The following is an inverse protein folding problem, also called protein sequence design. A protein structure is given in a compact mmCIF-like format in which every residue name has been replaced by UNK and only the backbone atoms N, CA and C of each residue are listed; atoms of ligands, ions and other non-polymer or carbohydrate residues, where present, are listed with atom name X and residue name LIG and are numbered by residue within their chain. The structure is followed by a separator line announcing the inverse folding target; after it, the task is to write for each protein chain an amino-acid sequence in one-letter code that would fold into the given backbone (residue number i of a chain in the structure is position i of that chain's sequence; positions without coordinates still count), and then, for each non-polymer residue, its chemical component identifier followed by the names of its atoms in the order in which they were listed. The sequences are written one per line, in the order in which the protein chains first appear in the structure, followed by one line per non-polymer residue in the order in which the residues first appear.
data_IF_911056490829
#
_entry.id   IF_911056490829
#
_cell.length_a   1.000
_cell.length_b   1.000
_cell.length_c   1.000
_cell.angle_alpha   90.00
_cell.angle_beta   90.00
_cell.angle_gamma   90.00
#
_symmetry.space_group_name_H-M   'P 1'
#
loop_
_entity.id
_entity.type
_entity.pdbx_description
1 polymer ?
#
# COMPACT_ATOMS: atom_id res chain seq x y z
N UNK A 1 -31.14 -27.93 9.07
CA UNK A 1 -30.97 -26.54 8.25
C UNK A 1 -29.60 -26.76 8.32
N UNK A 2 -28.63 -26.29 9.31
CA UNK A 2 -26.87 -26.21 9.55
C UNK A 2 -26.33 -27.90 8.64
N UNK A 3 -26.91 -28.85 8.48
CA UNK A 3 -25.75 -29.68 7.96
C UNK A 3 -25.72 -29.77 6.49
N UNK A 4 -26.57 -28.68 6.05
CA UNK A 4 -26.35 -28.63 4.14
C UNK A 4 -25.18 -27.13 3.45
N UNK A 5 -25.43 -26.60 5.29
CA UNK A 5 -24.51 -25.20 4.80
C UNK A 5 -22.98 -25.51 4.72
N UNK A 6 -22.31 -26.41 5.51
CA UNK A 6 -21.41 -26.69 5.69
C UNK A 6 -20.59 -27.67 4.12
N UNK A 7 -21.44 -28.60 3.58
CA UNK A 7 -20.91 -29.33 2.62
C UNK A 7 -20.91 -28.82 0.99
N UNK A 8 -21.65 -27.38 0.74
CA UNK A 8 -21.41 -26.27 0.18
C UNK A 8 -20.23 -25.35 0.12
N UNK A 9 -19.79 -25.11 1.62
CA UNK A 9 -18.31 -24.42 1.65
C UNK A 9 -17.16 -25.50 1.46
N UNK A 10 -16.99 -26.27 1.76
CA UNK A 10 -15.87 -27.26 1.41
C UNK A 10 -15.94 -27.74 -0.02
N UNK A 11 -16.67 -27.85 -1.04
CA UNK A 11 -16.51 -27.74 -2.39
C UNK A 11 -16.40 -26.44 -3.05
N UNK A 12 -16.90 -25.38 -2.67
CA UNK A 12 -15.96 -24.00 -3.15
C UNK A 12 -14.77 -23.73 -2.64
N UNK A 13 -14.47 -24.47 -1.82
CA UNK A 13 -12.85 -24.09 -1.03
C UNK A 13 -11.89 -24.74 -1.88
N UNK A 14 -12.08 -25.99 -2.49
CA UNK A 14 -11.51 -26.60 -3.33
C UNK A 14 -11.17 -25.97 -4.92
N UNK A 15 -12.14 -25.59 -5.36
CA UNK A 15 -12.08 -24.77 -6.41
C UNK A 15 -11.82 -23.37 -6.80
N UNK A 16 -11.90 -22.36 -5.29
CA UNK A 16 -10.72 -21.46 -5.28
C UNK A 16 -9.21 -21.76 -5.36
N UNK A 17 -9.09 -23.08 -4.43
CA UNK A 17 -7.63 -22.96 -4.29
C UNK A 17 -6.98 -23.17 -5.77
N UNK A 18 -8.06 -24.06 -6.99
CA UNK A 18 -7.15 -24.65 -7.73
C UNK A 18 -7.56 -23.40 -8.55
N UNK A 19 -8.27 -22.53 -8.75
CA UNK A 19 -8.66 -21.06 -9.69
C UNK A 19 -7.07 -20.45 -9.12
N UNK A 20 -6.94 -20.10 -7.88
CA UNK A 20 -5.52 -19.58 -7.28
C UNK A 20 -4.46 -20.01 -7.43
N UNK A 21 -4.47 -21.27 -7.52
CA UNK A 21 -3.23 -22.21 -8.54
C UNK A 21 -2.75 -21.90 -10.17
N UNK A 22 -4.37 -21.66 -10.69
CA UNK A 22 -4.19 -21.44 -11.95
C UNK A 22 -3.62 -19.89 -12.54
N UNK A 23 -3.97 -19.11 -11.61
CA UNK A 23 -3.84 -17.11 -11.88
C UNK A 23 -2.72 -16.92 -11.06
N UNK A 24 -2.07 -17.69 -10.66
CA UNK A 24 -0.87 -17.12 -10.10
C UNK A 24 0.41 -16.62 -11.05
N UNK A 25 0.08 -16.89 -12.25
CA UNK A 25 0.77 -16.91 -13.73
C UNK A 25 0.25 -15.64 -14.50
N UNK A 26 -0.20 -14.39 -14.18
CA UNK A 26 -1.05 -13.27 -14.59
C UNK A 26 -0.81 -12.27 -13.88
N UNK A 27 -0.01 -12.34 -13.05
CA UNK A 27 0.17 -10.85 -11.59
C UNK A 27 1.20 -9.76 -12.63
N UNK A 28 1.27 -9.66 -13.82
CA UNK A 28 1.64 -8.51 -14.49
C UNK A 28 1.31 -7.01 -13.47
N UNK A 29 2.12 -7.21 -12.50
CA UNK A 29 1.98 -5.33 -12.49
C UNK A 29 1.66 -4.08 -12.59
N UNK A 30 2.78 -3.61 -13.64
CA UNK A 30 1.95 -2.83 -14.98
C UNK A 30 1.35 -3.43 -15.50
N UNK A 31 0.15 -2.81 -16.44
CA UNK A 31 -0.68 -3.23 -17.72
C UNK A 31 0.04 -4.27 -18.79
N UNK A 32 -0.07 -5.35 -18.95
CA UNK A 32 1.11 -6.32 -19.71
C UNK A 32 1.15 -5.51 -20.99
N UNK A 33 -0.15 -3.98 -21.66
CA UNK A 33 0.01 -3.80 -22.57
C UNK A 33 1.15 -2.52 -23.11
N UNK A 34 1.50 -2.45 -21.62
CA UNK A 34 2.47 -1.87 -21.77
C UNK A 34 3.84 -1.73 -22.40
N UNK A 35 3.74 -3.37 -21.62
CA UNK A 35 5.29 -4.04 -22.08
C UNK A 35 5.52 -4.87 -23.22
N UNK A 36 4.34 -5.08 -23.58
CA UNK A 36 3.98 -5.54 -24.90
C UNK A 36 3.75 -5.10 -26.37
N UNK A 37 3.40 -3.89 -26.12
CA UNK A 37 3.01 -3.33 -26.93
C UNK A 37 3.35 -1.81 -27.34
N UNK A 38 3.62 -1.17 -25.86
CA UNK A 38 3.90 0.17 -26.06
C UNK A 38 5.49 0.24 -25.10
N UNK A 39 6.12 -0.64 -24.87
CA UNK A 39 7.45 -0.75 -23.96
C UNK A 39 8.19 0.46 -24.20
N UNK A 40 8.68 1.19 -25.45
CA UNK A 40 9.40 1.90 -25.66
C UNK A 40 8.65 3.44 -24.97
N UNK A 41 7.55 3.54 -25.11
CA UNK A 41 7.00 4.94 -24.16
C UNK A 41 6.78 4.38 -23.12
N UNK A 42 6.44 3.15 -22.26
CA UNK A 42 6.46 3.35 -20.69
C UNK A 42 7.99 3.18 -20.22
N UNK A 43 8.96 2.62 -20.94
CA UNK A 43 10.64 2.94 -20.21
C UNK A 43 10.90 4.63 -20.70
N UNK A 44 10.13 5.42 -21.35
CA UNK A 44 10.50 6.69 -21.50
C UNK A 44 9.93 7.41 -19.70
N UNK A 45 8.69 6.83 -19.45
CA UNK A 45 7.47 7.53 -18.77
C UNK A 45 8.30 7.19 -17.85
N UNK A 46 9.36 6.14 -16.84
CA UNK A 46 9.62 5.17 -15.98
C UNK A 46 11.11 5.83 -15.63
N UNK A 47 11.64 6.77 -16.92
CA UNK A 47 12.50 6.74 -16.79
C UNK A 47 12.90 9.13 -16.52
N UNK A 48 11.59 9.04 -16.39
CA UNK A 48 10.82 10.28 -15.43
C UNK A 48 11.02 9.95 -13.58
N UNK A 49 10.75 9.08 -13.63
CA UNK A 49 10.63 8.33 -12.28
C UNK A 49 12.31 7.50 -11.33
N UNK A 50 13.52 7.82 -12.66
CA UNK A 50 14.91 7.68 -12.32
C UNK A 50 14.76 5.93 -12.28
N UNK A 51 13.67 4.93 -13.21
CA UNK A 51 13.78 3.88 -13.07
C UNK A 51 13.99 3.75 -14.82
N UNK A 52 15.20 2.94 -14.78
CA UNK A 52 15.95 2.40 -15.74
C UNK A 52 14.80 0.57 -16.10
N UNK A 53 14.21 0.94 -17.06
CA UNK A 53 13.39 -0.47 -17.81
C UNK A 53 14.75 -1.00 -18.77
N UNK A 54 14.48 -2.63 -18.40
CA UNK A 54 15.15 -3.42 -19.24
C UNK A 54 14.78 -3.69 -20.77
N UNK A 55 14.44 -2.91 -21.60
CA UNK A 55 13.58 -3.03 -22.79
C UNK A 55 14.00 -4.00 -23.80
N UNK A 56 15.39 -4.47 -23.50
CA UNK A 56 16.13 -5.43 -24.31
C UNK A 56 15.94 -6.83 -23.46
N UNK A 57 16.37 -7.04 -22.31
CA UNK A 57 15.51 -8.38 -21.57
C UNK A 57 14.37 -8.58 -22.09
N UNK A 58 13.10 -7.59 -21.52
CA UNK A 58 11.93 -8.21 -21.53
C UNK A 58 11.75 -8.39 -23.13
N UNK A 59 12.06 -8.21 -23.77
CA UNK A 59 11.97 -8.22 -25.43
C UNK A 59 11.89 -9.23 -26.09
N UNK A 60 13.57 -10.06 -25.39
CA UNK A 60 14.09 -11.84 -25.60
C UNK A 60 13.25 -12.53 -24.34
N UNK A 61 12.73 -12.14 -23.38
CA UNK A 61 11.90 -13.20 -22.89
C UNK A 61 10.46 -13.10 -23.45
N UNK A 62 9.64 -11.77 -23.53
CA UNK A 62 8.31 -12.28 -24.35
C UNK A 62 8.62 -12.97 -25.80
N UNK A 63 9.51 -12.72 -26.76
CA UNK A 63 10.12 -13.51 -28.00
C UNK A 63 9.78 -15.31 -27.09
N UNK A 64 10.53 -15.46 -26.26
CA UNK A 64 10.74 -16.78 -26.05
C UNK A 64 9.80 -17.60 -25.05
N UNK A 65 8.73 -16.39 -24.80
CA UNK A 65 7.33 -16.77 -23.92
C UNK A 65 6.35 -17.12 -25.11
N UNK A 66 7.06 -16.79 -26.01
CA UNK A 66 5.58 -16.38 -27.28
C UNK A 66 6.24 -17.86 -28.26
N UNK A 67 7.17 -18.54 -28.19
CA UNK A 67 7.92 -19.21 -28.89
C UNK A 67 7.60 -21.10 -28.10
N UNK A 68 8.20 -20.58 -26.65
CA UNK A 68 7.40 -21.81 -25.74
C UNK A 68 6.19 -22.28 -25.87
N UNK A 69 5.05 -21.23 -25.51
CA UNK A 69 3.43 -21.01 -25.77
C UNK A 69 3.24 -21.93 -27.12
N UNK A 70 3.69 -21.68 -28.43
CA UNK A 70 3.31 -22.13 -29.56
C UNK A 70 3.82 -23.09 -29.48
N UNK A 71 5.19 -24.02 -29.40
CA UNK A 71 5.75 -24.93 -29.00
C UNK A 71 4.66 -26.18 -28.58
N UNK A 72 3.80 -26.01 -26.85
CA UNK A 72 3.73 -26.00 -26.38
C UNK A 72 2.06 -26.50 -26.62
N UNK A 73 1.37 -25.87 -27.55
CA UNK A 73 0.25 -25.81 -28.23
C UNK A 73 0.15 -26.73 -29.36
N UNK A 74 1.10 -27.05 -30.35
CA UNK A 74 1.86 -27.50 -31.06
C UNK A 74 1.98 -29.71 -30.83
N UNK A 75 2.74 -29.14 -29.78
CA UNK A 75 3.08 -30.71 -29.14
C UNK A 75 1.79 -31.19 -28.27
N UNK A 76 0.66 -30.31 -27.47
CA UNK A 76 -0.19 -30.96 -26.83
C UNK A 76 -1.38 -31.63 -28.50
N UNK A 77 -1.22 -30.51 -29.47
CA UNK A 77 -2.28 -31.11 -30.61
C UNK A 77 -1.46 -32.50 -31.47
N UNK A 78 -0.54 -32.67 -31.48
CA UNK A 78 0.27 -33.85 -31.99
C UNK A 78 -0.31 -34.75 -31.25
N UNK A 79 -0.16 -34.96 -29.77
CA UNK A 79 0.10 -35.71 -28.81
C UNK A 79 -1.54 -36.12 -28.80
N UNK A 80 -2.10 -35.68 -28.87
CA UNK A 80 -3.70 -35.59 -28.69
C UNK A 80 -4.50 -36.43 -30.22
N UNK A 81 -3.76 -36.20 -31.14
CA UNK A 81 -4.04 -36.72 -32.79
C UNK A 81 -3.61 -38.17 -32.33
N UNK A 82 -1.99 -38.14 -32.24
CA UNK A 82 -1.63 -39.55 -31.44
C UNK A 82 -2.18 -40.41 -30.43
N UNK A 83 -2.74 -39.85 -29.69
CA UNK A 83 -3.84 -41.28 -28.90
C UNK A 83 -4.83 -40.88 -28.96
N UNK A 84 -5.64 -40.55 -30.01
CA UNK A 84 -6.51 -40.75 -31.30
C UNK A 84 -6.45 -41.85 -31.96
N UNK A 85 -5.02 -41.83 -32.56
CA UNK A 85 -4.60 -42.77 -33.36
C UNK A 85 -4.59 -44.43 -32.97
N UNK A 86 -4.36 -43.99 -31.80
CA UNK A 86 -3.92 -45.38 -30.64
C UNK A 86 -5.35 -46.50 -30.81
N UNK A 87 -6.38 -45.33 -29.89
CA UNK A 87 -7.76 -45.41 -29.79
C UNK A 87 -8.25 -46.30 -31.25
N UNK A 88 -8.38 -45.84 -32.34
CA UNK A 88 -8.56 -46.66 -33.72
C UNK A 88 -7.84 -47.68 -34.00
N UNK A 89 -6.34 -47.97 -33.58
CA UNK A 89 -5.49 -48.56 -34.57
C UNK A 89 -5.64 -50.31 -32.82
N UNK A 90 -6.07 -50.21 -31.83
CA UNK A 90 -6.38 -51.12 -31.10
C UNK A 90 -7.74 -51.64 -31.46
N UNK A 91 -9.01 -50.93 -31.84
CA UNK A 91 -10.38 -51.23 -32.53
C UNK A 91 -10.09 -51.86 -33.38
N UNK A 92 -8.61 -51.87 -34.30
CA UNK A 92 -8.40 -52.39 -36.19
C UNK A 92 -7.67 -53.35 -35.71
N UNK A 93 -6.80 -54.23 -34.42
CA UNK A 93 -5.99 -54.85 -34.14
C UNK A 93 -4.87 -54.83 -34.50
N UNK A 94 -4.65 -53.50 -34.82
CA UNK A 94 -2.86 -53.49 -34.93
C UNK A 94 -2.18 -53.10 -33.90
N UNK A 95 -0.94 -53.06 -34.50
CA UNK A 95 0.50 -52.78 -33.43
C UNK A 95 0.21 -51.22 -33.12
N UNK A 96 0.27 -50.83 -31.79
CA UNK A 96 0.63 -49.57 -31.73
C UNK A 96 1.73 -49.05 -30.91
N UNK A 97 2.69 -50.34 -30.79
CA UNK A 97 4.09 -50.07 -30.08
C UNK A 97 5.23 -48.72 -30.94
N UNK A 98 4.97 -48.60 -31.82
CA UNK A 98 5.60 -46.98 -32.27
C UNK A 98 4.69 -45.81 -32.08
N UNK A 99 3.88 -46.03 -32.36
CA UNK A 99 2.64 -44.62 -32.04
C UNK A 99 2.68 -44.76 -30.38
N UNK A 100 2.89 -45.36 -29.09
CA UNK A 100 3.03 -45.23 -27.93
C UNK A 100 4.39 -44.69 -27.94
N UNK A 101 5.31 -45.20 -28.32
CA UNK A 101 6.90 -44.34 -28.04
C UNK A 101 6.88 -43.05 -28.57
N UNK A 102 6.33 -42.56 -29.93
CA UNK A 102 5.95 -41.54 -30.47
C UNK A 102 5.29 -40.57 -29.00
N UNK A 103 4.36 -40.44 -28.39
CA UNK A 103 3.64 -40.24 -27.76
C UNK A 103 4.71 -40.02 -26.96
N UNK A 104 5.26 -40.79 -25.96
CA UNK A 104 6.29 -40.91 -24.72
C UNK A 104 7.39 -39.82 -24.90
N UNK A 105 7.51 -39.66 -26.37
CA UNK A 105 8.98 -39.09 -26.99
C UNK A 105 8.04 -37.50 -27.13
N UNK A 106 7.04 -37.27 -27.29
CA UNK A 106 6.50 -35.82 -27.40
C UNK A 106 6.05 -35.30 -26.22
N UNK A 107 5.57 -36.52 -25.09
CA UNK A 107 5.68 -36.25 -23.60
C UNK A 107 6.92 -35.71 -22.66
N UNK A 108 7.39 -36.05 -23.00
CA UNK A 108 8.93 -35.71 -22.73
C UNK A 108 9.27 -34.46 -23.17
N UNK A 109 9.29 -33.96 -24.70
CA UNK A 109 9.33 -32.70 -25.18
C UNK A 109 8.53 -31.79 -24.49
N UNK A 110 7.37 -31.51 -23.99
CA UNK A 110 6.24 -30.71 -23.72
C UNK A 110 6.16 -30.55 -22.09
N UNK A 111 7.26 -31.73 -21.67
CA UNK A 111 7.36 -31.89 -20.15
C UNK A 111 8.51 -30.52 -19.91
N UNK A 112 9.57 -31.21 -21.19
CA UNK A 112 11.04 -29.77 -20.98
C UNK A 112 10.09 -28.33 -21.69
N UNK A 113 9.58 -28.12 -22.47
CA UNK A 113 9.23 -26.98 -22.86
C UNK A 113 8.15 -26.26 -22.16
N UNK A 114 7.51 -27.10 -20.89
CA UNK A 114 6.33 -26.44 -20.08
C UNK A 114 7.14 -25.82 -18.72
N UNK A 115 8.73 -26.34 -18.60
CA UNK A 115 9.55 -26.31 -17.31
C UNK A 115 10.01 -24.90 -18.10
N UNK A 116 10.61 -24.41 -19.42
CA UNK A 116 11.23 -23.43 -20.02
C UNK A 116 9.95 -22.53 -20.17
N UNK A 117 8.84 -22.71 -20.15
CA UNK A 117 7.65 -21.24 -20.39
C UNK A 117 7.74 -21.30 -18.95
N UNK A 118 7.83 -22.25 -17.75
CA UNK A 118 7.69 -21.62 -16.30
C UNK A 118 9.09 -21.33 -15.75
N UNK A 119 10.15 -21.18 -16.34
CA UNK A 119 10.91 -19.82 -15.93
C UNK A 119 11.23 -18.66 -16.63
N UNK A 120 10.74 -19.17 -17.63
CA UNK A 120 10.47 -17.54 -18.53
C UNK A 120 9.69 -16.50 -17.81
N UNK A 121 8.19 -17.17 -17.52
CA UNK A 121 7.00 -16.46 -16.97
C UNK A 121 7.24 -16.07 -15.55
N UNK A 122 8.29 -16.81 -14.68
CA UNK A 122 8.94 -16.49 -13.69
C UNK A 122 10.01 -15.33 -13.55
N UNK A 123 10.83 -15.26 -14.51
CA UNK A 123 11.93 -14.51 -14.74
C UNK A 123 11.14 -12.49 -14.91
N UNK A 124 10.07 -13.12 -16.26
CA UNK A 124 9.26 -12.15 -16.30
C UNK A 124 8.14 -11.07 -15.53
N UNK A 125 7.89 -12.08 -14.42
CA UNK A 125 6.81 -11.75 -13.48
C UNK A 125 7.66 -11.27 -12.04
N UNK A 126 9.40 -11.60 -11.85
CA UNK A 126 10.42 -10.95 -11.05
C UNK A 126 10.46 -9.65 -11.49
N UNK A 127 10.68 -9.32 -12.83
CA UNK A 127 10.68 -8.09 -13.47
C UNK A 127 9.96 -7.37 -12.75
N UNK A 128 8.79 -7.66 -13.72
CA UNK A 128 7.51 -7.30 -13.71
C UNK A 128 7.12 -6.43 -11.76
N UNK A 129 7.38 -7.05 -10.68
CA UNK A 129 7.33 -6.89 -9.58
C UNK A 129 8.16 -5.93 -9.18
N UNK A 130 9.22 -5.18 -9.80
CA UNK A 130 10.11 -4.37 -9.38
C UNK A 130 9.83 -2.90 -10.11
N UNK A 131 9.02 -3.08 -11.21
CA UNK A 131 8.65 -1.75 -11.79
C UNK A 131 7.78 -1.19 -11.50
N UNK A 132 7.82 0.29 -11.07
CA UNK A 132 6.65 1.21 -10.32
C UNK A 132 6.08 1.36 -11.34
N UNK A 133 4.57 1.79 -10.64
CA UNK A 133 4.17 2.63 -11.47
C UNK A 133 4.06 3.64 -12.49
N UNK A 134 3.17 3.90 -13.65
CA UNK A 134 3.64 4.88 -14.61
C UNK A 134 3.25 6.72 -13.59
N UNK A 135 3.52 7.34 -14.12
CA UNK A 135 2.94 8.50 -13.18
C UNK A 135 2.24 9.45 -14.18
N UNK A 136 1.39 9.99 -13.67
CA UNK A 136 0.09 10.65 -14.83
C UNK A 136 0.94 11.84 -15.58
N UNK A 137 0.15 12.26 -16.17
CA UNK A 137 0.99 13.41 -17.38
C UNK A 137 0.72 14.53 -16.45
N UNK A 138 0.07 14.81 -15.41
CA UNK A 138 0.23 16.01 -14.65
C UNK A 138 1.15 15.99 -13.38
N UNK A 139 1.99 15.59 -13.67
CA UNK A 139 2.68 15.52 -12.55
C UNK A 139 3.42 16.19 -12.95
N UNK A 140 4.71 17.09 -12.09
CA UNK A 140 5.46 17.84 -12.33
C UNK A 140 6.79 16.57 -12.59
N UNK A 141 7.86 16.79 -13.19
CA UNK A 141 8.64 16.21 -14.09
C UNK A 141 9.95 16.75 -13.23
N UNK A 142 10.91 15.96 -12.68
CA UNK A 142 11.84 16.23 -11.27
C UNK A 142 12.45 14.98 -10.74
N UNK A 143 13.46 14.97 -10.50
CA UNK A 143 14.88 14.25 -10.44
C UNK A 143 14.56 13.65 -9.06
N UNK A 144 13.65 14.70 -7.80
CA UNK A 144 13.64 14.78 -6.52
C UNK A 144 12.49 15.92 -5.87
N UNK A 145 12.42 15.92 -4.68
CA UNK A 145 11.59 16.85 -3.64
C UNK A 145 12.01 17.88 -4.04
N UNK A 146 13.34 18.65 -4.49
CA UNK A 146 12.99 19.69 -5.01
C UNK A 146 12.39 20.66 -6.54
N UNK A 147 11.80 19.26 -7.10
CA UNK A 147 10.94 19.55 -8.04
C UNK A 147 9.98 19.31 -7.65
N UNK A 148 9.27 19.51 -6.44
CA UNK A 148 7.41 19.39 -6.05
C UNK A 148 7.45 20.57 -5.88
N UNK A 149 6.14 21.30 -6.74
CA UNK A 149 5.05 22.01 -6.92
C UNK A 149 4.09 22.43 -5.71
N UNK A 150 4.19 23.24 -5.13
CA UNK A 150 3.23 23.65 -4.26
C UNK A 150 1.52 24.17 -5.14
N UNK A 151 0.60 23.73 -4.96
CA UNK A 151 -0.78 23.67 -5.07
C UNK A 151 -1.76 24.64 -4.52
N UNK A 152 -1.08 24.72 -3.43
CA UNK A 152 -2.55 25.52 -2.28
C UNK A 152 -1.61 25.03 -1.12
N UNK A 153 -2.07 27.09 -0.78
CA UNK A 153 -1.77 26.77 0.94
C UNK A 153 -3.28 27.50 1.74
N UNK A 154 -2.85 27.27 3.00
CA UNK A 154 -3.79 26.87 4.07
C UNK A 154 -3.29 27.56 5.17
N UNK A 155 -3.91 28.76 6.13
CA UNK A 155 -3.58 29.91 7.33
C UNK A 155 -2.33 30.45 6.90
N UNK A 156 -1.95 31.11 7.82
CA UNK A 156 -0.39 32.14 8.13
C UNK A 156 0.13 31.43 9.36
N UNK A 157 1.49 31.17 9.57
CA UNK A 157 2.19 31.09 10.72
C UNK A 157 2.38 31.80 11.73
N UNK A 158 1.89 31.69 12.96
CA UNK A 158 1.71 32.38 14.21
C UNK A 158 3.45 32.49 14.19
N UNK A 159 3.55 34.32 14.78
CA UNK A 159 4.49 34.60 15.20
C UNK A 159 4.67 34.73 16.54
N UNK A 160 5.71 34.33 17.20
CA UNK A 160 6.32 34.25 18.71
C UNK A 160 7.08 35.00 19.21
N UNK A 161 6.52 35.89 20.09
CA UNK A 161 7.53 36.95 20.52
C UNK A 161 8.52 36.67 21.84
N UNK A 162 8.93 35.40 22.04
CA UNK A 162 10.10 34.34 23.15
C UNK A 162 10.37 32.80 21.66
N UNK A 163 11.48 32.99 22.45
CA UNK A 163 12.06 31.77 21.60
C UNK A 163 11.47 30.13 21.56
N UNK A 164 11.01 29.84 21.02
CA UNK A 164 10.43 28.63 19.96
C UNK A 164 11.10 27.68 20.39
N UNK A 165 10.57 26.37 21.12
CA UNK A 165 11.25 25.34 22.02
C UNK A 165 10.22 24.40 20.55
N UNK A 166 11.40 23.09 20.37
CA UNK A 166 10.92 22.01 19.76
C UNK A 166 9.98 20.99 20.54
N UNK A 167 9.01 20.11 20.02
CA UNK A 167 8.43 19.35 20.62
C UNK A 167 8.72 18.27 21.48
N UNK A 168 10.57 18.24 21.49
CA UNK A 168 11.21 17.45 22.89
C UNK A 168 11.44 18.31 23.87
N UNK A 169 11.78 19.30 23.52
CA UNK A 169 12.16 20.19 24.46
C UNK A 169 10.56 20.74 25.30
N UNK A 170 9.62 21.07 24.59
CA UNK A 170 8.54 21.16 25.49
C UNK A 170 7.63 20.21 26.21
N UNK A 171 7.88 18.76 25.48
CA UNK A 171 7.53 17.54 25.93
C UNK A 171 8.04 16.91 27.46
N UNK A 172 9.97 16.94 27.38
CA UNK A 172 10.32 16.93 28.91
C UNK A 172 10.02 17.89 29.10
N UNK A 173 10.59 19.06 29.41
CA UNK A 173 9.81 20.08 30.19
C UNK A 173 8.51 20.17 30.86
N UNK A 174 7.83 19.52 30.28
CA UNK A 174 6.21 19.36 30.73
C UNK A 174 6.52 18.11 31.60
N UNK A 175 7.58 17.22 31.49
CA UNK A 175 7.75 15.57 32.28
C UNK A 175 6.64 14.36 31.50
N UNK A 176 6.28 14.66 30.40
CA UNK A 176 5.19 14.02 29.66
C UNK A 176 5.71 13.45 28.66
N UNK A 177 6.86 13.65 27.73
CA UNK A 177 7.97 12.99 26.70
C UNK A 177 9.03 11.97 27.42
N UNK A 178 9.19 10.53 27.36
CA UNK A 178 10.04 10.34 27.41
C UNK A 178 10.65 9.15 26.97
N UNK A 179 11.81 9.60 26.23
CA UNK A 179 12.71 9.12 25.41
C UNK A 179 13.89 8.00 25.92
N UNK A 180 14.26 8.85 27.32
CA UNK A 180 15.19 7.35 28.14
C UNK A 180 14.59 6.65 28.32
N UNK A 181 13.07 6.05 28.92
CA UNK A 181 12.88 5.06 29.10
C UNK A 181 12.26 4.05 27.90
N UNK A 182 11.73 4.39 26.76
CA UNK A 182 11.72 4.18 25.97
C UNK A 182 12.95 3.50 25.33
N UNK A 183 14.30 3.91 25.24
CA UNK A 183 15.25 3.90 24.98
C UNK A 183 15.65 2.10 25.70
N UNK A 184 15.45 2.37 27.14
CA UNK A 184 15.53 0.98 27.90
C UNK A 184 14.31 -0.11 27.70
N UNK A 185 13.56 0.10 26.71
CA UNK A 185 13.01 -0.66 26.70
C UNK A 185 12.61 -1.27 25.40
N UNK A 186 12.81 -0.16 24.43
CA UNK A 186 12.77 -1.11 22.85
C UNK A 186 13.96 -0.44 22.01
N UNK A 187 14.76 0.61 22.55
CA UNK A 187 15.79 1.01 21.98
C UNK A 187 15.81 2.53 21.22
N UNK A 188 16.13 2.92 20.19
CA UNK A 188 15.55 4.28 19.70
C UNK A 188 14.84 4.27 19.04
N UNK A 189 14.14 5.70 18.54
CA UNK A 189 13.30 5.93 17.81
C UNK A 189 11.66 5.40 18.32
N UNK A 190 11.51 5.19 19.78
CA UNK A 190 10.37 4.94 20.42
C UNK A 190 10.35 5.68 21.38
N UNK A 191 9.12 6.47 21.75
CA UNK A 191 8.86 7.11 22.89
C UNK A 191 7.47 6.77 24.01
N UNK A 192 8.04 7.16 25.28
CA UNK A 192 6.53 7.08 26.26
C UNK A 192 5.80 8.66 25.95
N UNK A 193 5.08 8.69 26.12
CA UNK A 193 3.41 9.45 26.01
C UNK A 193 2.95 9.36 27.60
N UNK A 194 3.07 10.40 28.40
CA UNK A 194 2.32 10.16 29.85
C UNK A 194 1.41 11.43 29.67
N UNK A 195 0.50 11.06 31.06
CA UNK A 195 -0.91 12.01 31.17
C UNK A 195 -1.32 12.87 30.44
N UNK A 196 -1.28 14.33 29.85
CA UNK A 196 -2.20 14.83 29.00
C UNK A 196 -1.73 14.92 27.79
N UNK A 197 -0.53 14.73 28.04
CA UNK A 197 0.31 14.11 26.25
C UNK A 197 -0.59 13.06 25.74
N UNK A 198 -0.40 12.51 26.44
CA UNK A 198 -1.28 11.11 26.05
C UNK A 198 -2.64 11.04 26.01
N UNK A 199 -3.28 12.03 26.39
CA UNK A 199 -4.93 12.31 26.31
C UNK A 199 -4.63 12.77 25.10
N UNK A 200 -3.88 13.87 24.76
CA UNK A 200 -4.27 14.60 23.89
C UNK A 200 -4.05 14.01 21.94
N UNK A 201 -3.12 12.97 22.10
CA UNK A 201 -2.44 12.28 21.26
C UNK A 201 -3.76 11.53 20.93
N UNK A 202 -4.48 10.83 21.53
CA UNK A 202 -5.48 10.08 21.84
C UNK A 202 -7.27 10.65 21.09
N UNK A 203 -6.91 12.34 21.80
CA UNK A 203 -7.83 13.22 21.22
C UNK A 203 -7.75 13.37 19.65
N UNK A 204 -6.17 13.36 19.21
CA UNK A 204 -6.09 13.86 17.96
C UNK A 204 -6.83 12.45 17.25
N UNK A 205 -6.63 11.29 17.26
CA UNK A 205 -6.91 10.17 16.47
C UNK A 205 -8.78 10.10 16.59
N UNK A 206 -9.00 10.58 17.92
CA UNK A 206 -11.06 10.52 18.07
C UNK A 206 -11.29 11.61 16.82
N UNK A 207 -10.63 12.68 17.11
CA UNK A 207 -11.00 14.09 16.12
C UNK A 207 -10.76 13.52 14.29
N UNK A 208 -9.83 12.94 14.20
CA UNK A 208 -9.65 12.83 12.56
C UNK A 208 -10.76 11.53 12.68
N UNK A 209 -10.94 10.66 13.38
CA UNK A 209 -12.00 9.84 13.40
C UNK A 209 -13.46 9.98 12.80
N UNK A 210 -13.85 11.01 13.58
CA UNK A 210 -15.16 11.78 13.83
C UNK A 210 -15.13 12.33 12.36
N UNK A 211 -14.05 13.04 11.67
CA UNK A 211 -14.28 13.75 10.65
C UNK A 211 -14.34 13.39 9.96
N UNK A 212 -13.59 12.34 9.75
CA UNK A 212 -13.48 11.20 8.11
C UNK A 212 -14.86 10.41 8.08
N UNK A 213 -15.59 9.79 9.50
CA UNK A 213 -16.88 9.43 9.45
C UNK A 213 -17.90 10.71 8.94
N UNK A 214 -17.85 11.82 9.50
CA UNK A 214 -18.77 12.47 8.48
C UNK A 214 -18.40 12.54 7.03
N UNK A 215 -17.39 12.64 6.22
CA UNK A 215 -16.79 12.72 5.41
C UNK A 215 -17.37 11.39 4.43
N UNK A 216 -18.27 10.52 4.96
CA UNK A 216 -18.58 9.20 4.56
C UNK A 216 -17.57 7.83 4.48
N UNK A 217 -16.36 8.30 5.39
CA UNK A 217 -15.69 6.75 5.41
C UNK A 217 -16.05 5.73 6.57
N UNK A 218 -16.45 4.63 6.47
CA UNK A 218 -16.46 3.79 7.21
C UNK A 218 -15.28 3.13 8.21
N UNK A 219 -15.27 3.66 9.28
CA UNK A 219 -14.46 2.74 11.11
C UNK A 219 -14.44 1.25 10.28
N UNK A 220 -13.05 1.38 10.14
CA UNK A 220 -12.71 -0.32 10.11
C UNK A 220 -11.52 -0.66 11.37
N UNK A 221 -11.84 -1.53 12.37
CA UNK A 221 -10.91 -2.43 12.86
C UNK A 221 -9.76 -3.61 12.47
N UNK A 222 -8.54 -3.43 11.90
CA UNK A 222 -8.05 -4.18 11.35
C UNK A 222 -6.74 -5.20 11.83
N UNK A 223 -6.77 -6.07 11.26
CA UNK A 223 -5.36 -7.17 12.28
C UNK A 223 -3.90 -6.06 11.50
N UNK A 224 -2.92 -6.12 13.01
CA UNK A 224 -1.90 -5.55 12.17
C UNK A 224 -0.90 -6.77 11.97
N UNK A 225 -0.87 -8.10 12.16
CA UNK A 225 -0.36 -8.68 11.31
C UNK A 225 -0.91 -9.20 10.03
N UNK A 226 -0.11 -9.32 9.05
CA UNK A 226 -0.52 -9.37 7.89
C UNK A 226 0.46 -10.26 6.95
N UNK A 227 0.00 -11.09 6.26
CA UNK A 227 0.81 -12.11 5.46
C UNK A 227 1.43 -11.83 4.01
N UNK A 228 2.64 -12.17 3.65
CA UNK A 228 2.95 -11.87 2.21
C UNK A 228 2.28 -11.51 1.21
N UNK A 229 1.45 -12.02 0.90
CA UNK A 229 0.47 -11.77 -0.23
C UNK A 229 -0.40 -10.42 -0.13
N UNK A 230 -0.60 -9.87 1.07
CA UNK A 230 -1.27 -8.62 1.39
C UNK A 230 -0.36 -7.20 0.93
N UNK A 231 0.91 -7.66 1.68
CA UNK A 231 2.20 -6.92 1.30
C UNK A 231 2.74 -6.74 -0.11
N UNK A 232 2.37 -7.83 -0.86
CA UNK A 232 2.33 -8.09 -2.34
C UNK A 232 1.66 -7.30 -3.05
N UNK A 233 0.10 -7.05 -2.51
CA UNK A 233 -0.76 -6.43 -3.49
C UNK A 233 -0.95 -5.20 -2.76
N UNK A 234 -0.65 -4.60 -2.11
CA UNK A 234 -0.55 -3.50 -2.12
C UNK A 234 1.21 -2.41 -2.64
N UNK A 235 1.79 -3.36 -2.75
CA UNK A 235 2.89 -2.81 -3.37
C UNK A 235 4.41 -2.62 -2.54
N UNK A 236 3.90 -2.94 -1.40
CA UNK A 236 5.48 -3.30 -0.12
C UNK A 236 6.61 -3.96 -0.35
N UNK A 237 6.06 -5.06 -0.97
CA UNK A 237 6.97 -6.10 -1.44
C UNK A 237 7.01 -6.51 -3.01
N UNK A 238 8.08 -6.44 -3.56
CA UNK A 238 9.26 -6.83 -2.76
C UNK A 238 10.44 -5.93 -2.31
N UNK A 239 10.09 -4.99 -2.67
CA UNK A 239 10.93 -3.68 -3.22
C UNK A 239 11.40 -3.15 -1.69
N UNK A 240 10.46 -2.60 -0.23
CA UNK A 240 10.46 -2.51 0.74
C UNK A 240 10.67 -3.67 2.07
N UNK A 241 10.95 -4.75 1.34
CA UNK A 241 11.17 -5.85 2.43
C UNK A 241 12.16 -5.38 3.69
N UNK A 242 13.03 -4.82 3.34
CA UNK A 242 14.00 -4.24 4.23
C UNK A 242 13.45 -3.18 5.45
N UNK A 243 12.49 -2.61 5.18
CA UNK A 243 11.71 -1.73 5.82
C UNK A 243 10.50 -2.24 7.04
N UNK A 244 10.79 -3.69 6.44
CA UNK A 244 9.49 -4.16 7.34
C UNK A 244 10.08 -5.23 8.38
N UNK A 245 9.17 -5.03 9.43
CA UNK A 245 9.06 -6.07 10.71
C UNK A 245 8.44 -7.23 10.31
N UNK A 246 9.09 -8.28 10.29
CA UNK A 246 9.44 -9.90 9.69
C UNK A 246 9.19 -10.37 11.15
N UNK A 247 8.03 -11.31 11.57
CA UNK A 247 8.06 -12.21 12.60
C UNK A 247 8.47 -13.61 11.99
N UNK A 248 9.07 -14.06 12.86
CA UNK A 248 9.56 -15.53 12.73
C UNK A 248 9.17 -16.63 14.07
N UNK A 249 7.50 -16.86 13.25
CA UNK A 249 6.67 -17.62 14.16
C UNK A 249 6.85 -19.31 13.60
N UNK A 250 7.37 -20.08 14.15
CA UNK A 250 8.14 -21.40 13.56
C UNK A 250 6.65 -22.20 14.48
N UNK A 251 5.85 -22.37 13.18
CA UNK A 251 5.14 -23.48 13.55
C UNK A 251 3.53 -23.01 12.34
N UNK A 252 2.34 -23.75 12.26
CA UNK A 252 1.40 -23.86 11.95
C UNK A 252 0.61 -23.09 12.58
N UNK A 253 0.09 -22.08 12.50
CA UNK A 253 -0.36 -21.04 13.43
C UNK A 253 -2.15 -21.29 12.75
N UNK A 254 -2.62 -21.33 11.45
CA UNK A 254 -3.71 -21.89 11.56
C UNK A 254 -4.54 -23.52 11.08
N UNK A 255 -3.56 -24.16 11.28
CA UNK A 255 -3.79 -25.90 11.57
C UNK A 255 -4.05 -26.14 9.95
N UNK A 256 -3.21 -25.61 9.30
CA UNK A 256 -3.75 -25.78 7.61
C UNK A 256 -2.33 -26.48 7.43
N UNK A 257 -1.39 -26.84 8.14
CA UNK A 257 0.01 -28.00 8.19
C UNK A 257 1.51 -26.76 7.25
N UNK A 258 0.81 -25.70 7.18
CA UNK A 258 1.77 -24.67 6.63
C UNK A 258 2.50 -23.46 7.39
N UNK A 259 3.63 -23.20 7.68
CA UNK A 259 4.15 -21.84 8.04
C UNK A 259 3.81 -20.85 7.85
N UNK A 260 2.78 -20.08 8.33
CA UNK A 260 2.98 -18.57 7.96
C UNK A 260 3.77 -17.62 8.42
N UNK A 261 4.39 -16.75 7.04
CA UNK A 261 4.91 -15.60 7.28
C UNK A 261 4.16 -14.38 7.37
N UNK A 262 3.98 -14.01 9.30
CA UNK A 262 3.28 -12.76 8.90
C UNK A 262 4.74 -11.56 8.90
N UNK A 263 4.06 -10.31 8.66
CA UNK A 263 4.80 -8.67 9.10
C UNK A 263 3.62 -8.13 10.02
N UNK A 264 4.46 -7.03 10.45
CA UNK A 264 3.55 -6.11 11.42
C UNK A 264 3.47 -4.61 10.04
N UNK A 265 1.97 -4.76 10.15
CA UNK A 265 1.81 -3.65 9.30
C UNK A 265 2.34 -2.59 9.32
N UNK A 266 3.07 -1.63 7.96
CA UNK A 266 3.70 -0.32 7.78
C UNK A 266 3.26 0.62 7.81
N UNK A 267 1.64 0.68 7.78
CA UNK A 267 0.58 2.25 7.38
C UNK A 267 -0.83 0.53 7.79
N UNK A 268 -2.49 1.50 7.70
CA UNK A 268 -3.58 0.72 7.54
C UNK A 268 -3.26 0.39 6.39
N UNK A 269 -3.14 0.74 5.04
CA UNK A 269 -3.20 0.99 3.95
C UNK A 269 -3.33 -0.67 3.50
N UNK A 270 -2.48 -1.63 4.09
CA UNK A 270 -1.94 -2.95 3.66
C UNK A 270 -3.61 -3.60 3.81
N UNK A 271 -4.28 -3.91 5.24
CA UNK A 271 -5.54 -4.48 5.38
C UNK A 271 -6.59 -3.93 4.71
N UNK A 272 -6.72 -2.66 4.72
CA UNK A 272 -7.73 -2.08 4.39
C UNK A 272 -7.93 -2.23 2.40
N UNK A 273 -6.81 -1.90 1.85
CA UNK A 273 -7.10 -1.96 -0.02
C UNK A 273 -7.18 -3.81 0.19
N UNK A 274 -6.75 -4.64 1.33
CA UNK A 274 -6.85 -5.70 0.67
C UNK A 274 -7.88 -6.66 0.80
N UNK A 275 -8.70 -5.82 1.75
CA UNK A 275 -10.76 -6.07 1.81
C UNK A 275 -10.96 -6.81 0.80
N UNK A 276 -10.82 -6.40 -0.40
CA UNK A 276 -10.94 -6.11 -2.36
C UNK A 276 -10.63 -7.53 -2.79
N UNK A 277 -9.53 -8.08 -2.24
CA UNK A 277 -8.25 -8.97 -3.10
C UNK A 277 -9.24 -10.26 -3.06
N UNK A 278 -9.27 -10.30 -4.78
CA UNK A 278 -9.42 -11.68 -5.41
C UNK A 278 -11.11 -11.33 -5.45
N UNK A 279 -11.88 -10.01 -5.34
CA UNK A 279 -13.01 -10.13 -5.31
C UNK A 279 -13.71 -9.25 -6.64
N UNK A 280 -14.83 -9.54 -7.48
CA UNK A 280 -15.62 -9.00 -7.74
C UNK A 280 -16.77 -7.89 -7.60
N UNK A 281 -16.24 -6.96 -7.48
CA UNK A 281 -17.17 -5.78 -6.60
C UNK A 281 -18.55 -5.33 -7.53
N UNK A 282 -19.85 -5.63 -7.13
CA UNK A 282 -20.79 -4.60 -7.76
C UNK A 282 -20.89 -3.24 -8.07
N UNK A 283 -20.63 -2.94 -9.37
CA UNK A 283 -20.69 -1.35 -9.62
C UNK A 283 -21.53 -0.02 -8.94
N UNK A 284 -22.40 -0.59 -8.06
CA UNK A 284 -23.40 -0.43 -7.57
C UNK A 284 -22.91 -0.12 -5.99
N UNK A 285 -21.75 -0.76 -5.34
CA UNK A 285 -21.12 -0.87 -4.50
C UNK A 285 -20.11 0.12 -4.28
N UNK A 286 -20.01 0.75 -5.54
CA UNK A 286 -18.96 1.75 -5.42
C UNK A 286 -19.41 3.16 -5.19
N UNK A 287 -18.84 4.25 -4.44
CA UNK A 287 -17.25 3.78 -4.13
C UNK A 287 -17.00 3.25 -2.80
N UNK A 288 -15.84 2.35 -2.15
CA UNK A 288 -15.59 1.86 -1.14
C UNK A 288 -14.88 2.61 -0.13
N UNK A 289 -15.67 3.62 0.81
CA UNK A 289 -14.63 4.57 1.21
C UNK A 289 -14.64 3.79 2.95
N UNK A 290 -13.52 3.79 3.50
CA UNK A 290 -12.75 2.92 4.60
C UNK A 290 -11.68 3.97 5.66
N UNK A 291 -11.78 4.08 6.54
CA UNK A 291 -10.82 4.47 7.72
C UNK A 291 -10.45 3.16 8.45
N UNK A 292 -9.14 3.59 9.47
CA UNK A 292 -8.66 2.72 10.55
C UNK A 292 -7.49 3.69 10.98
N UNK A 293 -7.50 3.46 12.17
CA UNK A 293 -6.46 4.14 13.21
C UNK A 293 -5.87 2.45 13.41
N UNK A 294 -4.75 2.76 13.45
CA UNK A 294 -3.44 1.57 14.00
C UNK A 294 -2.13 2.23 14.19
N UNK A 295 -1.58 1.07 15.23
CA UNK A 295 0.65 1.55 14.70
C UNK A 295 0.39 1.09 13.95
N UNK A 296 1.52 1.41 13.17
CA UNK A 296 2.04 1.45 12.27
C UNK A 296 3.66 1.45 12.61
N UNK A 297 4.30 0.31 11.93
CA UNK A 297 5.82 -0.03 11.92
C UNK A 297 6.83 -0.18 10.67
N UNK A 298 7.92 0.69 10.91
CA UNK A 298 8.73 1.00 10.20
C UNK A 298 10.38 0.76 10.90
N UNK A 299 10.98 -0.25 10.13
CA UNK A 299 12.44 -0.29 10.45
C UNK A 299 13.53 0.58 9.77
N UNK A 300 12.87 1.68 9.21
CA UNK A 300 13.62 3.12 9.21
C UNK A 300 14.76 2.96 8.18
N UNK A 301 15.26 1.62 7.54
CA UNK A 301 16.22 1.07 6.93
C UNK A 301 17.00 2.42 5.96
N UNK A 302 16.21 2.66 5.50
CA UNK A 302 16.79 4.00 4.46
C UNK A 302 16.99 4.88 5.15
N UNK A 303 17.00 5.42 6.30
CA UNK A 303 16.82 6.79 7.30
C UNK A 303 18.11 7.13 8.29
N UNK A 304 19.00 6.62 8.07
CA UNK A 304 20.18 6.26 9.11
C UNK A 304 21.11 8.41 9.11
N UNK A 305 20.53 8.36 9.66
CA UNK A 305 21.09 9.93 10.39
C UNK A 305 20.06 10.80 10.13
N UNK A 306 18.75 10.79 9.57
CA UNK A 306 18.01 11.56 9.87
C UNK A 306 16.95 11.63 10.91
N UNK A 307 16.44 13.00 11.56
CA UNK A 307 15.65 12.78 12.25
C UNK A 307 15.94 12.02 13.55
N UNK A 308 16.70 11.73 13.80
CA UNK A 308 16.80 10.68 15.00
C UNK A 308 16.55 10.90 16.54
N UNK A 309 15.41 12.54 16.56
CA UNK A 309 15.05 12.85 17.91
C UNK A 309 13.72 13.26 17.64
N UNK A 310 13.23 12.69 19.08
CA UNK A 310 11.52 13.39 18.63
C UNK A 310 11.14 12.63 18.03
N UNK A 311 10.20 12.83 17.33
CA UNK A 311 8.76 11.83 17.44
C UNK A 311 8.47 11.81 15.46
N UNK A 312 9.52 12.52 14.93
CA UNK A 312 9.02 12.52 13.44
C UNK A 312 9.17 11.89 12.71
N UNK A 313 10.18 11.11 13.26
CA UNK A 313 10.69 9.27 12.77
C UNK A 313 10.89 8.50 13.75
N UNK A 314 9.94 7.41 13.56
CA UNK A 314 9.92 6.24 14.72
C UNK A 314 9.52 5.08 14.24
N UNK A 315 10.18 3.62 15.05
CA UNK A 315 10.08 2.37 14.56
C UNK A 315 8.43 2.48 14.56
N UNK A 316 7.60 2.78 15.42
CA UNK A 316 6.45 2.62 15.85
C UNK A 316 5.83 4.25 16.01
N UNK A 317 4.72 4.13 15.18
CA UNK A 317 4.03 5.44 15.06
C UNK A 317 2.44 5.47 14.80
N UNK A 318 1.10 5.81 15.56
CA UNK A 318 -0.10 6.01 15.17
C UNK A 318 -0.25 7.06 14.26
N UNK A 319 -1.05 6.14 13.25
CA UNK A 319 -1.83 6.77 11.89
C UNK A 319 -3.11 6.29 11.34
N UNK A 320 -4.10 7.61 11.53
CA UNK A 320 -5.45 7.57 10.55
C UNK A 320 -4.95 7.58 9.32
N UNK A 321 -5.57 5.95 8.67
CA UNK A 321 -5.68 6.15 7.04
C UNK A 321 -6.67 5.90 6.54
N UNK A 322 -6.78 6.36 5.50
CA UNK A 322 -7.92 6.64 4.46
C UNK A 322 -7.90 5.80 3.29
N UNK A 323 -8.61 4.93 2.67
CA UNK A 323 -8.64 4.52 1.52
C UNK A 323 -10.07 4.42 0.93
N UNK A 324 -9.66 4.25 -0.32
CA UNK A 324 -10.72 4.35 -1.21
C UNK A 324 -10.98 3.45 -2.32
N UNK A 325 -11.71 2.67 -2.77
CA UNK A 325 -12.15 2.04 -3.55
C UNK A 325 -13.25 2.08 -4.54
N UNK A 326 -12.53 2.26 -6.03
CA UNK A 326 -13.29 3.14 -6.24
C UNK A 326 -13.41 3.11 -8.04
N UNK A 327 -14.85 3.67 -8.83
CA UNK A 327 -14.30 3.70 -10.27
C UNK A 327 -13.15 3.95 -11.07
N UNK A 328 -12.85 3.71 -12.24
CA UNK A 328 -11.82 4.06 -12.89
C UNK A 328 -11.95 5.71 -13.05
N UNK A 329 -13.42 5.74 -13.79
CA UNK A 329 -13.34 7.31 -14.33
C UNK A 329 -13.72 8.21 -12.98
N UNK A 330 -13.96 7.68 -11.99
CA UNK A 330 -14.00 8.76 -10.67
C UNK A 330 -13.12 8.90 -9.95
N UNK A 331 -11.93 8.36 -10.38
CA UNK A 331 -10.35 7.99 -9.50
C UNK A 331 -9.88 9.62 -9.29
N UNK A 332 -9.45 10.17 -10.12
CA UNK A 332 -9.19 11.67 -10.27
C UNK A 332 -9.97 12.81 -9.24
N UNK A 333 -11.05 12.55 -9.37
CA UNK A 333 -12.12 13.04 -8.63
C UNK A 333 -11.70 12.76 -7.04
N UNK A 334 -11.51 11.93 -6.72
CA UNK A 334 -11.54 11.00 -5.78
C UNK A 334 -10.24 11.39 -4.67
N UNK A 335 -9.03 11.52 -5.87
CA UNK A 335 -7.89 12.05 -5.07
C UNK A 335 -8.03 13.71 -4.41
N UNK A 336 -8.86 14.43 -5.26
CA UNK A 336 -9.03 16.03 -4.94
C UNK A 336 -9.72 15.59 -3.72
N UNK A 337 -10.74 14.92 -3.50
CA UNK A 337 -11.51 15.25 -2.32
C UNK A 337 -11.29 14.50 -1.39
N UNK A 338 -9.78 13.26 -1.47
CA UNK A 338 -9.98 12.75 -0.33
C UNK A 338 -8.32 13.36 -0.17
N UNK A 339 -7.87 14.51 -0.41
CA UNK A 339 -6.59 15.57 -0.36
C UNK A 339 -7.93 16.66 0.62
N UNK A 340 -8.37 17.03 0.33
CA UNK A 340 -9.42 17.84 0.77
C UNK A 340 -10.05 16.96 2.47
N UNK A 341 -10.12 15.79 2.76
CA UNK A 341 -10.66 14.88 3.61
C UNK A 341 -9.24 15.06 4.99
N UNK A 342 -8.14 14.91 3.93
CA UNK A 342 -6.87 14.73 5.18
C UNK A 342 -6.89 16.53 5.45
N UNK A 343 -6.66 17.34 4.53
CA UNK A 343 -6.35 19.19 4.90
C UNK A 343 -7.84 19.42 6.10
N UNK A 344 -9.18 19.12 5.98
CA UNK A 344 -10.12 19.05 6.97
C UNK A 344 -9.22 18.95 8.74
N UNK A 345 -8.64 17.89 8.64
CA UNK A 345 -8.06 18.07 10.17
C UNK A 345 -7.07 18.88 10.54
N UNK A 346 -6.67 19.44 9.69
CA UNK A 346 -5.58 20.24 9.90
C UNK A 346 -6.15 22.27 9.74
N UNK A 347 -7.19 22.24 9.09
CA UNK A 347 -8.38 23.13 9.32
C UNK A 347 -9.03 23.17 10.73
N UNK A 348 -9.14 22.10 10.92
CA UNK A 348 -9.97 21.95 12.37
C UNK A 348 -9.16 22.46 13.71
N UNK A 349 -7.96 22.45 13.34
CA UNK A 349 -6.81 22.03 14.02
C UNK A 349 -6.09 23.63 14.30
N UNK A 350 -6.79 24.58 13.30
CA UNK A 350 -6.12 25.75 12.65
C UNK A 350 -4.54 25.92 12.80
N UNK A 351 -4.07 24.72 12.19
CA UNK A 351 -2.26 24.55 11.72
C UNK A 351 -2.87 25.08 10.11
N UNK A 352 -1.18 26.24 9.78
CA UNK A 352 -1.36 26.62 8.65
C UNK A 352 -0.12 25.41 7.83
N UNK A 353 -0.24 24.78 7.01
CA UNK A 353 -0.15 24.10 5.71
C UNK A 353 -0.03 24.28 4.39
N UNK A 354 0.99 23.73 3.21
CA UNK A 354 0.50 23.51 2.42
C UNK A 354 0.39 22.33 1.72
N UNK A 355 -0.35 22.42 0.12
CA UNK A 355 0.03 21.23 -0.25
C UNK A 355 0.97 21.03 -1.48
N UNK A 356 1.72 20.01 -1.66
CA UNK A 356 2.44 20.06 -3.08
C UNK A 356 2.48 18.91 -3.68
N UNK A 357 2.21 18.57 -4.66
CA UNK A 357 1.80 18.08 -5.94
C UNK A 357 3.26 17.45 -6.08
N UNK A 358 3.84 16.22 -6.19
CA UNK A 358 4.90 15.25 -6.05
C UNK A 358 5.56 15.43 -7.42
N UNK A 359 6.55 15.52 -7.37
CA UNK A 359 7.07 15.84 -9.17
C UNK A 359 7.44 13.93 -9.05
N UNK A 360 7.86 13.29 -10.78
CA UNK A 360 8.00 12.34 -11.04
C UNK A 360 9.15 11.53 -10.45
N UNK A 361 10.55 11.77 -9.64
CA UNK A 361 11.02 11.20 -9.10
C UNK A 361 10.73 11.25 -7.77
N UNK A 362 10.23 11.97 -6.74
CA UNK A 362 9.54 11.72 -5.33
C UNK A 362 8.37 11.16 -5.00
N UNK A 363 7.80 10.70 -6.13
CA UNK A 363 6.46 9.83 -6.07
C UNK A 363 6.52 8.17 -5.08
N UNK A 364 6.48 7.80 -4.35
CA UNK A 364 6.17 6.71 -4.31
C UNK A 364 5.60 5.29 -5.23
N UNK A 365 6.07 4.26 -5.04
CA UNK A 365 5.79 3.02 -5.88
C UNK A 365 4.79 3.01 -6.71
N UNK A 366 3.72 2.75 -5.86
CA UNK A 366 2.46 2.20 -6.44
C UNK A 366 1.54 3.21 -6.71
N UNK A 367 2.31 4.77 -6.62
CA UNK A 367 1.36 5.66 -7.13
C UNK A 367 1.46 6.45 -8.59
N UNK A 368 0.29 6.48 -9.16
CA UNK A 368 0.43 7.33 -10.30
C UNK A 368 0.30 8.91 -10.41
N UNK A 369 0.19 9.08 -8.89
CA UNK A 369 0.43 10.78 -8.53
C UNK A 369 0.16 10.83 -7.44
N UNK A 370 0.52 11.70 -6.81
CA UNK A 370 0.51 12.25 -5.05
C UNK A 370 0.70 13.58 -4.66
N UNK A 371 -0.32 13.67 -4.15
CA UNK A 371 -0.28 15.09 -3.11
C UNK A 371 0.08 15.17 -1.95
N UNK A 372 1.09 15.48 -1.62
CA UNK A 372 1.95 15.64 0.14
C UNK A 372 1.21 16.94 0.64
N UNK A 373 0.69 16.74 1.91
CA UNK A 373 0.50 17.59 2.67
C UNK A 373 1.55 18.04 3.99
N UNK A 374 1.95 19.27 3.89
CA UNK A 374 3.00 19.61 4.93
C UNK A 374 2.70 20.34 5.40
N UNK A 375 2.69 20.07 6.73
CA UNK A 375 2.47 21.10 8.04
C UNK A 375 3.25 22.07 8.66
N UNK A 376 3.67 23.38 9.04
CA UNK A 376 4.47 24.56 9.55
C UNK A 376 4.84 23.87 11.11
N UNK A 377 6.49 23.53 10.69
CA UNK A 377 6.73 23.51 11.94
C UNK A 377 7.55 24.59 12.96
N UNK A 378 7.24 25.17 13.51
CA UNK A 378 7.63 27.10 14.13
C UNK A 378 9.09 26.43 14.82
N UNK A 379 9.49 26.15 15.48
CA UNK A 379 10.74 25.20 15.76
C UNK A 379 11.91 24.76 14.70
N UNK A 380 11.55 24.49 13.74
CA UNK A 380 12.24 24.27 12.60
C UNK A 380 12.18 25.07 11.34
N UNK A 381 11.25 26.24 11.24
CA UNK A 381 10.71 27.26 10.57
C UNK A 381 10.95 26.73 9.15
N UNK A 382 10.17 25.72 9.08
CA UNK A 382 9.57 24.89 7.67
C UNK A 382 8.70 24.07 7.54
N UNK A 383 7.96 23.98 6.73
CA UNK A 383 7.01 23.19 6.07
C UNK A 383 7.44 21.57 6.26
N UNK A 384 6.85 20.90 7.19
CA UNK A 384 6.92 19.12 7.22
C UNK A 384 6.28 18.19 6.68
N UNK A 385 6.44 17.26 5.85
CA UNK A 385 5.19 16.64 5.26
C UNK A 385 4.50 15.57 6.95
N UNK A 386 3.05 15.58 6.98
CA UNK A 386 2.58 15.61 7.36
C UNK A 386 1.27 14.18 7.67
N UNK A 387 1.14 14.30 5.64
CA UNK A 387 0.25 13.12 5.08
C UNK A 387 0.84 13.12 3.44
N UNK A 388 0.53 11.85 2.68
CA UNK A 388 0.67 11.86 1.79
C UNK A 388 -0.68 11.00 1.14
N UNK A 389 -1.50 11.79 0.27
CA UNK A 389 -2.81 11.34 -0.73
C UNK A 389 -2.18 11.03 -1.93
N UNK A 390 -2.31 9.46 -2.61
CA UNK A 390 -2.03 8.89 -3.64
C UNK A 390 -3.20 8.40 -4.60
N UNK A 391 -3.04 8.55 -5.74
CA UNK A 391 -3.95 7.42 -6.85
C UNK A 391 -3.27 6.29 -7.31
N UNK A 392 -3.63 5.37 -6.88
CA UNK A 392 -2.82 4.37 -7.55
C UNK A 392 -3.14 3.42 -8.46
N UNK A 393 -4.42 4.05 -9.42
CA UNK A 393 -5.24 3.83 -10.42
C UNK A 393 -5.52 2.37 -10.44
N UNK A 394 -4.75 1.55 -11.26
CA UNK A 394 -5.39 -0.18 -11.37
C UNK A 394 -4.06 -1.22 -10.84
N UNK A 395 -3.22 -0.33 -10.39
CA UNK A 395 -1.87 -0.75 -10.15
C UNK A 395 -2.00 -1.71 -9.23
N UNK A 396 -2.42 -1.39 -7.82
CA UNK A 396 -2.48 -2.26 -6.89
C UNK A 396 -3.85 -3.70 -7.03
N UNK A 397 -4.60 -2.82 -7.74
CA UNK A 397 -5.91 -3.79 -8.05
C UNK A 397 -5.64 -5.12 -8.70
N UNK A 398 -4.65 -4.77 -9.88
CA UNK A 398 -4.11 -5.73 -10.83
C UNK A 398 -3.40 -6.66 -10.17
N UNK A 399 -2.39 -6.30 -9.16
CA UNK A 399 -1.66 -7.56 -7.89
C UNK A 399 -2.95 -8.16 -7.19
N UNK A 400 -3.78 -7.26 -6.53
CA UNK A 400 -4.70 -8.21 -6.19
C UNK A 400 -6.16 -8.93 -6.43
N UNK A 401 -6.04 -8.53 -7.91
CA UNK A 401 -7.17 -8.97 -8.55
C UNK A 401 -8.39 -8.72 -8.26
N UNK A 402 -8.67 -7.47 -7.79
CA UNK A 402 -9.54 -6.68 -7.44
C UNK A 402 -10.29 -5.90 -8.68
N UNK A 403 -11.50 -6.36 -9.17
CA UNK A 403 -12.54 -6.12 -9.89
C UNK A 403 -13.64 -5.17 -9.90
N UNK A 404 -14.31 -4.72 -11.07
CA UNK A 404 -15.73 -4.02 -10.81
C UNK A 404 -16.49 -4.94 -11.33
N UNK A 405 -17.76 -5.08 -11.41
CA UNK A 405 -18.97 -5.91 -12.55
C UNK A 405 -19.71 -4.72 -12.84
N UNK A 406 -19.83 -4.36 -14.12
CA UNK A 406 -20.32 -3.01 -14.45
C UNK A 406 -21.94 -3.54 -14.66
N UNK A 407 -22.91 -2.59 -14.77
CA UNK A 407 -24.20 -2.95 -14.91
C UNK A 407 -24.42 -4.25 -16.39
N UNK A 408 -23.61 -3.48 -17.37
CA UNK A 408 -23.87 -4.04 -18.43
C UNK A 408 -22.79 -6.05 -18.66
N UNK A 409 -22.52 -6.07 -17.44
CA UNK A 409 -21.64 -7.34 -17.48
C UNK A 409 -20.10 -7.56 -17.76
N UNK A 410 -19.89 -6.54 -18.09
CA UNK A 410 -18.54 -5.98 -18.02
C UNK A 410 -17.38 -6.30 -16.74
N UNK A 411 -16.25 -7.01 -16.98
CA UNK A 411 -15.43 -6.71 -15.73
C UNK A 411 -14.29 -6.10 -15.77
N UNK A 412 -13.61 -5.28 -14.71
CA UNK A 412 -12.52 -4.20 -15.65
C UNK A 412 -12.12 -4.18 -13.91
N UNK A 413 -10.72 -3.82 -13.57
CA UNK A 413 -9.71 -3.50 -12.72
C UNK A 413 -10.41 -2.27 -11.85
N UNK A 414 -10.55 -2.28 -10.76
CA UNK A 414 -10.96 -0.76 -9.94
C UNK A 414 -9.92 0.05 -9.92
N UNK A 415 -10.06 0.94 -9.22
CA UNK A 415 -8.85 2.24 -8.67
C UNK A 415 -8.75 2.10 -7.71
N UNK A 416 -7.94 2.29 -6.48
CA UNK A 416 -7.31 2.50 -5.23
C UNK A 416 -6.64 4.18 -5.23
N UNK A 417 -7.23 4.21 -3.98
CA UNK A 417 -6.60 5.17 -3.24
C UNK A 417 -6.51 5.20 -2.21
N UNK A 418 -5.25 5.90 -1.99
CA UNK A 418 -4.91 5.98 0.01
C UNK A 418 -4.31 7.54 0.49
N UNK A 419 -4.49 7.91 1.79
CA UNK A 419 -3.99 9.04 2.13
C UNK A 419 -3.94 8.74 4.05
N UNK A 420 -2.83 9.64 4.27
CA UNK A 420 -3.00 9.57 5.73
C UNK A 420 -4.35 11.10 5.93
N UNK A 421 -4.66 10.42 6.93
CA UNK A 421 -5.63 10.87 7.57
C UNK A 421 -5.92 11.69 8.95
N UNK A 422 -4.92 11.72 9.68
CA UNK A 422 -3.11 12.27 9.43
C UNK A 422 -2.49 11.26 10.32
N UNK A 423 -1.08 11.49 10.43
CA UNK A 423 -0.11 10.75 11.18
C UNK A 423 0.24 11.33 12.29
N UNK A 424 -0.28 10.89 13.78
CA UNK A 424 -0.91 10.93 14.72
C UNK A 424 0.36 11.88 15.16
N UNK A 425 1.22 11.08 16.10
CA UNK A 425 2.54 11.60 16.04
C UNK A 425 3.27 12.56 15.06
N UNK A 426 3.00 12.97 14.12
CA UNK A 426 3.26 14.16 13.35
C UNK A 426 2.21 15.61 13.83
N UNK A 427 1.22 15.29 13.61
CA UNK A 427 0.18 15.80 14.45
C UNK A 427 0.35 16.60 15.55
N UNK A 428 0.57 15.78 16.66
CA UNK A 428 0.88 15.79 17.96
C UNK A 428 2.43 16.62 18.11
N UNK A 429 3.08 16.83 17.16
CA UNK A 429 4.27 17.58 17.19
C UNK A 429 4.00 19.02 16.84
N UNK A 430 3.03 19.06 15.36
CA UNK A 430 2.64 20.01 15.40
C UNK A 430 1.37 20.77 15.98
N UNK A 431 0.79 20.28 16.58
CA UNK A 431 -0.07 20.78 18.50
C UNK A 431 1.21 21.31 19.07
N UNK A 432 1.85 20.74 19.35
CA UNK A 432 3.30 20.93 20.59
C UNK A 432 3.55 22.11 20.01
N UNK A 433 4.04 22.19 19.17
CA UNK A 433 5.19 23.35 18.79
C UNK A 433 4.25 25.13 18.00
N UNK A 434 3.48 25.03 17.62
CA UNK A 434 2.26 25.92 17.21
C UNK A 434 1.27 26.38 18.37
N UNK A 435 0.99 26.06 19.39
CA UNK A 435 -0.10 26.21 20.45
C UNK A 435 1.01 26.19 21.88
N UNK A 436 2.25 26.38 21.79
CA UNK A 436 3.19 26.77 22.75
C UNK A 436 3.11 28.05 23.34
N UNK A 437 3.21 28.62 24.79
CA UNK A 437 3.30 29.66 25.47
C UNK A 437 4.76 29.64 25.83
N UNK A 438 4.96 30.94 26.17
CA UNK A 438 6.27 31.30 26.75
C UNK A 438 6.79 30.84 27.81
N UNK A 439 5.61 30.04 28.92
CA UNK A 439 5.87 29.73 29.84
C UNK A 439 6.29 28.32 29.91
N UNK A 440 6.64 27.41 28.61
CA UNK A 440 6.48 26.05 28.48
C UNK A 440 5.32 25.43 28.63
N UNK A 441 3.57 25.89 29.01
CA UNK A 441 2.67 25.22 28.68
C UNK A 441 2.36 25.14 27.09
N UNK A 442 1.11 24.54 27.29
CA UNK A 442 0.91 24.58 25.56
C UNK A 442 -0.79 24.80 25.43
N UNK A 443 -1.43 25.67 24.87
CA UNK A 443 -2.53 25.84 24.98
C UNK A 443 -3.41 24.69 24.05
N UNK A 444 -4.81 24.22 24.57
CA UNK A 444 -5.29 22.84 23.84
C UNK A 444 -6.34 23.79 21.99
N UNK A 445 -5.79 22.93 21.80
CA UNK A 445 -6.70 23.34 20.50
C UNK A 445 -8.22 23.17 20.49
N UNK A 446 -9.10 24.09 20.08
CA UNK A 446 -10.53 24.08 20.88
C UNK A 446 -11.08 23.43 20.56
N UNK A 447 -11.23 22.58 19.03
CA UNK A 447 -11.69 21.40 18.83
C UNK A 447 -11.44 20.34 19.79
N UNK A 448 -10.25 19.88 20.19
CA UNK A 448 -9.95 18.97 21.03
C UNK A 448 -10.49 19.38 22.79
N UNK A 449 -10.89 20.35 22.92
CA UNK A 449 -11.11 20.20 23.92
C UNK A 449 -12.33 19.09 24.84
N UNK A 450 -13.29 18.86 23.96
CA UNK A 450 -14.20 18.31 24.01
C UNK A 450 -13.76 16.83 24.39
N UNK A 451 -12.63 16.17 24.01
CA UNK A 451 -12.70 15.03 24.17
C UNK A 451 -11.32 15.04 25.30
N UNK A 452 -11.23 16.06 25.82
CA UNK A 452 -10.01 16.09 27.20
C UNK A 452 -10.68 16.73 28.50
N UNK A 453 -12.09 16.63 28.52
CA UNK A 453 -12.99 17.11 29.21
C UNK A 453 -12.72 18.27 29.87
N UNK A 454 -12.95 19.40 28.73
CA UNK A 454 -12.94 20.67 28.84
C UNK A 454 -11.29 21.29 29.10
N UNK A 455 -10.03 20.53 29.10
CA UNK A 455 -8.81 21.12 29.29
C UNK A 455 -8.41 21.97 28.56
N UNK A 456 -7.98 23.44 29.07
CA UNK A 456 -7.41 24.36 27.97
C UNK A 456 -6.31 24.31 28.10
N UNK A 457 -5.37 24.42 28.82
CA UNK A 457 -3.93 24.26 28.64
C UNK A 457 -3.43 23.21 29.12
N UNK A 458 -2.24 22.50 28.71
CA UNK A 458 -1.24 21.70 29.69
C UNK A 458 0.14 22.04 30.21
N UNK A 459 0.36 21.94 31.52
CA UNK A 459 0.96 22.39 32.19
C UNK A 459 1.81 21.06 33.02
N UNK A 460 3.25 21.56 33.39
CA UNK A 460 3.80 20.54 34.11
C UNK A 460 2.86 20.18 35.71
N UNK A 461 1.72 20.61 36.00
CA UNK A 461 1.00 20.65 37.24
C UNK A 461 -0.11 19.68 36.54
N UNK A 462 -0.44 19.42 35.49
CA UNK A 462 -1.87 19.39 34.72
C UNK A 462 -1.46 17.45 34.86
N UNK A 463 -2.93 16.59 35.85
CA UNK A 463 -2.98 15.48 35.73
C UNK A 463 -3.79 14.84 34.79
#
# INVERSE_FOLDING_TARGET
MLKLISRKFCSAKKSRDLLFLFNKWQLFMLDSRYLRADIEEAAKRLAQRNYTLDVQKINELESLRKDTMTRTQDLQAQRNNLSKSIGQAIKAGQDVTEIKAQVAKISEELASVKAKQDEVLKELNDIALTVPNLPNESCPIGPDESANVEVRKWGTPRSFDFEVKDHVAIGEGLGMLDFETARKVSGARFAFMKGPICKLHRALVQLMLDLHYEQGYTEVYTPYLVNLDSLYGTGQMPKFAEDLFHTNLDGDCDGDGVNHHFCLIPTAEVPLTNMVRGEIIPEQELPIKVTAHTPCFRSEAGSAGRDTRGLIRMHQFDKVEMVQIVKPEDSWQALEDLTKDAEAVLQALEIPYHVVALCTGDMGFSSAKTYDIEVWLPAQNCYREISSCSNCVDFQARRMQARLRRKDGKVELVHTLNGSGLAVGRTLVAVLENYQNADGSVTVPKVLRKYLGGLEVINAETK
#
